data_IF_091963958639
#
_entry.id   IF_091963958639
#
_cell.length_a   1.000
_cell.length_b   1.000
_cell.length_c   1.000
_cell.angle_alpha   90.00
_cell.angle_beta   90.00
_cell.angle_gamma   90.00
#
_symmetry.space_group_name_H-M   'P 1'
#
loop_
_entity.id
_entity.type
_entity.pdbx_description
1 polymer ?
2 water ?
#
# COMPACT_ATOMS: atom_id res chain seq x y z
N UNK A 10 -26.02 -3.06 -0.77
CA UNK A 10 -25.66 -1.78 -1.48
C UNK A 10 -25.25 -2.04 -2.94
N UNK A 11 -25.83 -1.24 -3.84
CA UNK A 11 -25.52 -1.32 -5.27
C UNK A 11 -24.07 -0.85 -5.49
N UNK A 12 -23.42 -1.43 -6.48
CA UNK A 12 -22.01 -1.15 -6.68
C UNK A 12 -21.81 -0.01 -7.66
N UNK A 13 -20.73 0.71 -7.43
CA UNK A 13 -20.40 1.85 -8.24
C UNK A 13 -19.55 1.43 -9.44
N UNK A 14 -19.42 2.36 -10.37
CA UNK A 14 -18.76 2.11 -11.61
C UNK A 14 -17.22 2.12 -11.43
N UNK A 15 -16.58 1.19 -12.16
CA UNK A 15 -15.11 1.02 -12.17
C UNK A 15 -14.66 0.94 -13.64
N UNK A 16 -13.65 1.72 -14.00
CA UNK A 16 -13.17 1.79 -15.39
C UNK A 16 -11.66 1.85 -15.45
N UNK A 17 -11.07 1.50 -16.60
CA UNK A 17 -9.62 1.61 -16.76
C UNK A 17 -9.20 3.07 -16.85
N UNK A 18 -8.14 3.43 -16.16
CA UNK A 18 -7.51 4.74 -16.31
C UNK A 18 -5.99 4.54 -16.31
N UNK A 19 -5.33 5.06 -17.36
CA UNK A 19 -3.91 4.84 -17.54
C UNK A 19 -3.50 3.37 -17.35
N UNK A 20 -4.36 2.45 -17.80
CA UNK A 20 -4.02 1.06 -17.80
C UNK A 20 -4.37 0.24 -16.59
N UNK A 21 -4.96 0.83 -15.59
CA UNK A 21 -5.34 0.11 -14.40
C UNK A 21 -6.80 0.44 -14.10
N UNK A 22 -7.55 -0.56 -13.58
CA UNK A 22 -8.87 -0.30 -13.03
C UNK A 22 -8.87 0.67 -11.82
N UNK A 23 -9.83 1.57 -11.84
CA UNK A 23 -10.02 2.51 -10.76
C UNK A 23 -11.51 2.80 -10.60
N UNK A 24 -11.96 3.17 -9.37
CA UNK A 24 -13.29 3.79 -9.24
C UNK A 24 -13.59 4.90 -10.26
N UNK A 25 -14.73 4.87 -10.91
CA UNK A 25 -14.99 5.84 -11.99
C UNK A 25 -14.92 7.29 -11.53
N UNK A 26 -15.23 7.57 -10.27
CA UNK A 26 -15.03 8.94 -9.77
C UNK A 26 -13.55 9.35 -9.65
N UNK A 27 -12.67 8.35 -9.48
CA UNK A 27 -11.20 8.56 -9.56
C UNK A 27 -10.83 8.96 -10.99
N UNK A 28 -11.36 8.18 -11.95
CA UNK A 28 -11.08 8.33 -13.39
C UNK A 28 -11.42 9.74 -13.84
N UNK A 29 -12.62 10.18 -13.39
CA UNK A 29 -13.18 11.51 -13.64
C UNK A 29 -12.28 12.68 -13.15
N UNK A 30 -11.44 12.40 -12.15
CA UNK A 30 -10.44 13.39 -11.71
C UNK A 30 -8.94 13.08 -12.00
N UNK A 31 -8.62 12.36 -13.05
CA UNK A 31 -7.23 11.93 -13.23
C UNK A 31 -6.18 13.05 -13.38
N UNK A 32 -6.49 14.05 -14.19
CA UNK A 32 -5.60 15.18 -14.31
C UNK A 32 -5.43 16.00 -13.04
N UNK A 33 -6.43 16.02 -12.17
CA UNK A 33 -6.25 16.64 -10.84
C UNK A 33 -5.32 15.83 -9.91
N UNK A 34 -5.49 14.51 -9.91
CA UNK A 34 -4.61 13.61 -9.15
C UNK A 34 -3.20 13.81 -9.65
N UNK A 35 -3.01 13.63 -10.97
CA UNK A 35 -1.69 13.76 -11.57
C UNK A 35 -0.93 15.02 -11.15
N UNK A 36 -1.67 16.14 -11.10
CA UNK A 36 -1.09 17.47 -10.85
C UNK A 36 -1.05 17.79 -9.37
N UNK A 37 -1.26 16.77 -8.53
CA UNK A 37 -1.11 16.91 -7.07
C UNK A 37 0.18 17.66 -6.77
N UNK A 38 0.09 18.63 -5.86
CA UNK A 38 1.24 19.41 -5.41
C UNK A 38 1.73 18.86 -4.07
N UNK A 39 2.95 18.31 -4.09
CA UNK A 39 3.62 17.81 -2.91
C UNK A 39 4.43 18.94 -2.27
N UNK A 40 4.79 18.74 -1.00
CA UNK A 40 5.70 19.58 -0.27
C UNK A 40 6.92 18.75 0.17
N UNK A 41 8.09 19.39 0.36
CA UNK A 41 9.30 18.57 0.69
C UNK A 41 9.15 17.67 1.91
N UNK A 42 8.39 18.04 2.95
CA UNK A 42 8.35 17.21 4.16
C UNK A 42 7.14 16.22 4.20
N UNK A 43 6.40 16.15 3.07
CA UNK A 43 5.34 15.16 2.86
C UNK A 43 5.91 13.76 3.09
N UNK A 44 5.18 12.94 3.82
CA UNK A 44 5.54 11.54 3.93
C UNK A 44 4.42 10.73 3.27
N UNK A 45 4.79 9.90 2.30
CA UNK A 45 3.79 9.12 1.52
C UNK A 45 3.89 7.65 1.96
N UNK A 46 2.73 7.03 2.25
CA UNK A 46 2.65 5.61 2.52
C UNK A 46 1.94 5.00 1.34
N UNK A 47 2.68 4.14 0.63
CA UNK A 47 2.21 3.54 -0.59
C UNK A 47 2.19 2.00 -0.36
N UNK A 48 1.05 1.37 -0.65
CA UNK A 48 0.89 -0.08 -0.55
C UNK A 48 -0.18 -0.51 -1.56
N UNK A 49 -0.15 -1.79 -1.93
CA UNK A 49 -1.25 -2.38 -2.69
C UNK A 49 -2.44 -2.41 -1.68
N UNK A 50 -3.67 -2.45 -2.16
CA UNK A 50 -4.77 -2.50 -1.18
C UNK A 50 -4.66 -3.69 -0.23
N UNK A 51 -5.00 -3.46 1.03
CA UNK A 51 -4.91 -4.48 2.10
C UNK A 51 -3.48 -5.01 2.39
N UNK A 52 -2.46 -4.24 2.04
CA UNK A 52 -1.04 -4.58 2.35
C UNK A 52 -0.46 -3.79 3.54
N UNK A 53 -1.33 -3.20 4.37
CA UNK A 53 -0.88 -2.69 5.68
C UNK A 53 -0.87 -1.20 5.82
N UNK A 54 -1.62 -0.52 4.97
CA UNK A 54 -1.64 0.95 4.92
C UNK A 54 -1.98 1.59 6.28
N UNK A 55 -3.08 1.16 6.90
CA UNK A 55 -3.55 1.75 8.18
C UNK A 55 -2.57 1.45 9.29
N UNK A 56 -2.13 0.22 9.37
CA UNK A 56 -1.16 -0.18 10.35
C UNK A 56 0.13 0.67 10.27
N UNK A 57 0.69 0.80 9.07
CA UNK A 57 1.89 1.60 8.85
C UNK A 57 1.62 3.06 9.25
N UNK A 58 0.46 3.57 8.90
CA UNK A 58 0.18 4.98 9.24
C UNK A 58 0.24 5.22 10.78
N UNK A 59 -0.40 4.33 11.56
CA UNK A 59 -0.37 4.37 13.04
C UNK A 59 1.01 4.36 13.59
N UNK A 60 1.84 3.47 13.07
CA UNK A 60 3.25 3.40 13.50
C UNK A 60 3.97 4.71 13.17
N UNK A 61 3.72 5.23 11.97
CA UNK A 61 4.35 6.51 11.58
C UNK A 61 3.87 7.70 12.46
N UNK A 62 2.56 7.85 12.69
CA UNK A 62 2.03 8.85 13.65
C UNK A 62 2.79 8.75 14.98
N UNK A 63 2.69 7.57 15.62
CA UNK A 63 3.47 7.24 16.83
C UNK A 63 4.97 7.56 16.72
N UNK A 64 5.62 7.18 15.65
CA UNK A 64 7.01 7.57 15.49
C UNK A 64 7.18 9.09 15.62
N UNK A 65 6.41 9.85 14.83
CA UNK A 65 6.49 11.30 14.83
C UNK A 65 6.25 12.01 16.19
N UNK A 66 5.37 11.45 17.02
CA UNK A 66 5.13 11.98 18.34
C UNK A 66 5.83 11.24 19.48
N UNK A 67 6.02 9.92 19.33
CA UNK A 67 6.54 8.98 20.37
C UNK A 67 5.59 8.84 21.56
N UNK A 68 4.92 9.96 21.88
CA UNK A 68 3.98 10.03 23.00
C UNK A 68 2.59 9.71 22.50
N UNK A 69 2.01 8.66 23.06
CA UNK A 69 0.76 8.07 22.59
C UNK A 69 -0.50 8.93 22.73
N UNK A 70 -0.49 9.94 23.59
CA UNK A 70 -1.73 10.72 23.84
C UNK A 70 -1.82 12.04 23.00
N UNK A 71 -0.68 12.64 22.65
CA UNK A 71 -0.69 13.85 21.79
C UNK A 71 -0.83 13.50 20.29
N UNK A 72 -1.05 12.22 19.99
CA UNK A 72 -1.11 11.75 18.61
C UNK A 72 -2.40 12.06 17.90
N UNK A 73 -3.52 12.06 18.63
CA UNK A 73 -4.75 12.63 18.10
C UNK A 73 -4.48 14.12 17.81
N UNK A 74 -3.69 14.34 16.74
CA UNK A 74 -3.31 15.67 16.25
C UNK A 74 -3.05 15.76 14.73
N UNK A 75 -3.55 14.77 13.99
CA UNK A 75 -3.69 14.82 12.51
C UNK A 75 -4.72 13.76 12.04
N UNK A 82 -3.29 10.82 6.35
CA UNK A 82 -4.60 10.25 6.02
C UNK A 82 -5.25 10.48 4.60
N UNK A 83 -4.99 11.61 3.90
CA UNK A 83 -5.71 11.66 2.62
C UNK A 83 -5.10 10.77 1.52
N UNK A 84 -5.96 10.03 0.83
CA UNK A 84 -5.56 9.21 -0.32
C UNK A 84 -5.49 10.03 -1.57
N UNK A 85 -4.29 10.32 -2.05
CA UNK A 85 -4.13 11.10 -3.27
C UNK A 85 -5.24 10.84 -4.30
N UNK A 86 -5.43 9.57 -4.66
CA UNK A 86 -6.36 9.25 -5.76
C UNK A 86 -7.88 9.26 -5.44
N UNK A 87 -8.28 9.09 -4.17
CA UNK A 87 -9.71 8.85 -3.80
C UNK A 87 -10.62 10.07 -3.89
N UNK A 88 -11.89 9.79 -4.25
CA UNK A 88 -13.01 10.78 -4.21
C UNK A 88 -14.39 10.10 -4.01
N UNK A 89 -15.07 10.38 -2.89
CA UNK A 89 -16.42 9.79 -2.65
C UNK A 89 -17.52 10.58 -3.39
N UNK A 94 -12.90 14.12 -1.12
CA UNK A 94 -11.75 13.56 -1.84
C UNK A 94 -10.40 13.67 -1.06
N UNK A 95 -9.51 12.70 -1.25
CA UNK A 95 -8.15 12.76 -0.73
C UNK A 95 -7.37 14.03 -1.07
N UNK A 96 -7.51 14.54 -2.29
CA UNK A 96 -6.93 15.84 -2.73
C UNK A 96 -7.32 17.05 -1.84
N UNK A 97 -8.61 17.16 -1.56
CA UNK A 97 -9.17 18.22 -0.70
C UNK A 97 -8.67 18.13 0.75
N UNK A 98 -8.73 16.94 1.35
CA UNK A 98 -8.25 16.73 2.71
C UNK A 98 -6.75 16.96 2.81
N UNK A 99 -6.01 16.50 1.80
CA UNK A 99 -4.57 16.76 1.71
C UNK A 99 -4.35 18.25 1.65
N UNK A 100 -5.01 18.88 0.68
CA UNK A 100 -4.87 20.32 0.48
C UNK A 100 -5.00 21.11 1.78
N UNK A 101 -6.02 20.80 2.61
CA UNK A 101 -6.21 21.52 3.88
C UNK A 101 -5.63 20.80 5.13
N UNK A 102 -4.41 20.27 5.01
CA UNK A 102 -3.75 19.58 6.14
C UNK A 102 -2.47 20.36 6.50
N UNK A 103 -2.13 20.54 7.80
CA UNK A 103 -0.80 21.15 8.00
C UNK A 103 0.38 20.17 7.77
N UNK A 104 1.55 20.71 7.49
CA UNK A 104 2.77 19.94 7.33
C UNK A 104 3.47 19.57 8.67
N UNK A 105 4.26 18.47 8.71
CA UNK A 105 4.46 17.47 7.62
C UNK A 105 3.24 16.56 7.45
N UNK A 106 2.72 16.54 6.23
CA UNK A 106 1.56 15.72 5.88
C UNK A 106 1.93 14.24 5.79
N UNK A 107 0.99 13.36 6.14
CA UNK A 107 1.11 11.93 5.88
C UNK A 107 0.02 11.63 4.84
N UNK A 108 0.46 11.15 3.68
CA UNK A 108 -0.39 10.92 2.56
C UNK A 108 -0.41 9.42 2.34
N UNK A 109 -1.47 8.98 1.67
CA UNK A 109 -1.66 7.57 1.35
C UNK A 109 -1.89 7.41 -0.15
N UNK A 110 -1.44 6.29 -0.69
CA UNK A 110 -1.78 5.93 -2.10
C UNK A 110 -1.72 4.42 -2.32
N UNK A 111 -2.54 3.94 -3.28
CA UNK A 111 -2.42 2.60 -3.82
C UNK A 111 -1.89 2.61 -5.28
N UNK A 112 -1.43 3.75 -5.79
CA UNK A 112 -0.98 3.81 -7.18
C UNK A 112 0.29 2.99 -7.44
N UNK A 113 0.35 2.29 -8.58
CA UNK A 113 1.65 1.71 -9.04
C UNK A 113 2.66 2.84 -9.24
N UNK A 114 3.95 2.56 -9.10
CA UNK A 114 4.95 3.61 -9.11
C UNK A 114 4.90 4.47 -10.39
N UNK A 115 4.68 3.88 -11.56
CA UNK A 115 4.79 4.69 -12.83
C UNK A 115 3.63 5.69 -12.96
N UNK A 116 2.61 5.56 -12.12
CA UNK A 116 1.46 6.47 -12.10
C UNK A 116 1.50 7.49 -10.94
N UNK A 117 2.61 7.54 -10.18
CA UNK A 117 2.71 8.44 -9.03
C UNK A 117 2.67 9.90 -9.53
N UNK A 118 1.85 10.77 -8.91
CA UNK A 118 1.96 12.22 -9.31
C UNK A 118 3.43 12.66 -9.28
N UNK A 119 3.95 13.26 -10.37
CA UNK A 119 5.39 13.64 -10.44
C UNK A 119 5.90 14.63 -9.39
N UNK A 120 5.03 15.46 -8.81
CA UNK A 120 5.44 16.37 -7.72
C UNK A 120 6.09 15.59 -6.57
N UNK A 121 5.55 14.41 -6.23
CA UNK A 121 6.12 13.55 -5.14
C UNK A 121 7.59 13.20 -5.37
N UNK A 122 7.98 13.04 -6.63
CA UNK A 122 9.39 12.75 -6.98
C UNK A 122 10.18 14.05 -7.12
N UNK A 123 9.58 15.09 -7.70
CA UNK A 123 10.30 16.37 -7.84
C UNK A 123 10.70 16.98 -6.52
N UNK A 124 9.81 16.86 -5.55
CA UNK A 124 10.09 17.33 -4.23
C UNK A 124 10.89 16.32 -3.41
N UNK A 125 11.20 15.17 -3.98
CA UNK A 125 12.04 14.15 -3.28
C UNK A 125 11.46 13.77 -1.89
N UNK A 126 10.14 13.61 -1.82
CA UNK A 126 9.48 13.23 -0.56
C UNK A 126 9.87 11.81 -0.20
N UNK A 127 9.95 11.56 1.09
CA UNK A 127 10.08 10.22 1.68
C UNK A 127 8.84 9.40 1.36
N UNK A 128 9.03 8.21 0.80
CA UNK A 128 7.94 7.31 0.53
C UNK A 128 8.23 5.99 1.28
N UNK A 129 7.20 5.43 1.92
CA UNK A 129 7.28 4.12 2.55
C UNK A 129 6.33 3.25 1.74
N UNK A 130 6.90 2.20 1.12
CA UNK A 130 6.14 1.23 0.44
C UNK A 130 6.11 0.01 1.33
N UNK A 131 4.94 -0.62 1.47
CA UNK A 131 4.86 -1.90 2.16
C UNK A 131 4.30 -2.96 1.22
N UNK A 132 5.08 -4.04 1.05
CA UNK A 132 4.67 -5.21 0.27
C UNK A 132 4.23 -6.39 1.19
N UNK A 133 3.23 -7.12 0.76
CA UNK A 133 2.65 -8.23 1.50
C UNK A 133 2.67 -9.49 0.61
N UNK A 134 2.85 -10.68 1.18
CA UNK A 134 2.82 -11.87 0.32
C UNK A 134 1.49 -11.98 -0.43
N UNK A 135 1.57 -12.35 -1.69
CA UNK A 135 0.40 -12.20 -2.59
C UNK A 135 -0.74 -13.11 -2.25
N UNK A 136 -0.45 -14.27 -1.63
CA UNK A 136 -1.54 -15.20 -1.27
C UNK A 136 -2.45 -14.69 -0.15
N UNK A 137 -1.88 -14.33 1.00
CA UNK A 137 -2.65 -13.53 1.97
C UNK A 137 -3.26 -12.22 1.45
N UNK A 138 -2.50 -11.46 0.66
CA UNK A 138 -3.07 -10.22 0.03
C UNK A 138 -4.28 -10.52 -0.87
N UNK A 139 -4.25 -11.62 -1.60
CA UNK A 139 -5.38 -12.02 -2.45
C UNK A 139 -6.61 -12.28 -1.62
N UNK A 140 -6.44 -13.05 -0.55
CA UNK A 140 -7.52 -13.33 0.40
C UNK A 140 -8.11 -12.10 1.04
N UNK A 141 -7.25 -11.21 1.53
CA UNK A 141 -7.74 -9.94 2.07
C UNK A 141 -8.43 -9.09 1.02
N UNK A 142 -7.87 -9.03 -0.19
CA UNK A 142 -8.46 -8.13 -1.15
C UNK A 142 -9.86 -8.68 -1.56
N UNK A 143 -9.94 -10.00 -1.71
CA UNK A 143 -11.21 -10.68 -1.95
C UNK A 143 -12.29 -10.21 -0.93
N UNK A 144 -11.97 -10.23 0.36
CA UNK A 144 -12.98 -9.78 1.35
C UNK A 144 -13.32 -8.29 1.30
N UNK A 145 -12.28 -7.48 1.09
CA UNK A 145 -12.42 -6.04 0.84
C UNK A 145 -13.41 -5.71 -0.29
N UNK A 146 -13.27 -6.38 -1.45
CA UNK A 146 -14.16 -6.20 -2.57
C UNK A 146 -15.60 -6.60 -2.18
N UNK A 147 -15.74 -7.67 -1.38
CA UNK A 147 -17.07 -8.08 -0.86
C UNK A 147 -17.78 -6.97 -0.08
N UNK A 148 -17.02 -6.18 0.68
CA UNK A 148 -17.57 -5.07 1.50
C UNK A 148 -17.75 -3.73 0.79
N UNK A 149 -16.75 -3.37 -0.02
CA UNK A 149 -16.60 -2.05 -0.61
C UNK A 149 -17.29 -1.87 -1.97
N UNK A 150 -18.42 -1.15 -1.93
CA UNK A 150 -19.25 -0.77 -3.06
C UNK A 150 -18.49 -0.12 -4.21
N UNK A 151 -17.38 0.54 -3.89
CA UNK A 151 -16.64 1.31 -4.87
C UNK A 151 -15.80 0.37 -5.72
N UNK A 152 -15.73 -0.90 -5.30
CA UNK A 152 -14.86 -1.91 -5.90
C UNK A 152 -15.73 -2.88 -6.67
N UNK A 153 -15.17 -3.56 -7.69
CA UNK A 153 -16.00 -4.45 -8.49
C UNK A 153 -16.47 -5.68 -7.68
N UNK A 154 -17.59 -6.30 -8.08
CA UNK A 154 -18.03 -7.56 -7.46
C UNK A 154 -16.90 -8.58 -7.65
N UNK A 155 -16.46 -9.27 -6.58
CA UNK A 155 -15.33 -10.21 -6.72
C UNK A 155 -15.68 -11.55 -7.39
N UNK A 156 -16.97 -11.89 -7.44
CA UNK A 156 -17.44 -13.19 -7.96
C UNK A 156 -17.23 -14.20 -6.86
N UNK A 157 -17.22 -15.48 -7.21
CA UNK A 157 -16.93 -16.51 -6.23
C UNK A 157 -15.41 -16.51 -5.99
N UNK A 158 -14.97 -17.18 -4.94
CA UNK A 158 -13.56 -17.29 -4.65
C UNK A 158 -12.79 -17.83 -5.83
N UNK A 159 -13.38 -18.81 -6.51
CA UNK A 159 -12.68 -19.52 -7.60
C UNK A 159 -12.49 -18.60 -8.81
N UNK A 160 -13.49 -17.76 -9.05
CA UNK A 160 -13.42 -16.71 -10.07
C UNK A 160 -12.40 -15.64 -9.67
N UNK A 161 -12.47 -15.21 -8.40
CA UNK A 161 -11.62 -14.16 -7.90
C UNK A 161 -10.17 -14.52 -7.97
N UNK A 162 -9.85 -15.78 -7.64
CA UNK A 162 -8.49 -16.26 -7.79
C UNK A 162 -7.92 -15.92 -9.18
N UNK A 163 -8.68 -16.21 -10.24
CA UNK A 163 -8.25 -15.93 -11.62
C UNK A 163 -8.22 -14.43 -11.94
N UNK A 164 -9.19 -13.68 -11.44
CA UNK A 164 -9.25 -12.24 -11.65
C UNK A 164 -7.99 -11.57 -11.08
N UNK A 165 -7.60 -11.96 -9.88
CA UNK A 165 -6.42 -11.39 -9.20
C UNK A 165 -5.14 -11.84 -9.89
N UNK A 166 -5.07 -13.12 -10.23
CA UNK A 166 -3.89 -13.59 -10.91
C UNK A 166 -3.62 -12.75 -12.20
N UNK A 167 -4.68 -12.44 -12.93
CA UNK A 167 -4.60 -11.61 -14.17
C UNK A 167 -4.42 -10.06 -13.95
N UNK A 168 -4.56 -9.59 -12.72
CA UNK A 168 -4.44 -8.17 -12.37
C UNK A 168 -5.66 -7.39 -12.76
N UNK A 169 -6.79 -8.07 -12.95
CA UNK A 169 -8.06 -7.41 -13.32
C UNK A 169 -8.81 -6.90 -12.10
N UNK A 170 -8.07 -6.18 -11.26
CA UNK A 170 -8.58 -5.61 -10.01
C UNK A 170 -8.16 -4.14 -9.98
N UNK A 171 -8.84 -3.33 -9.16
CA UNK A 171 -8.39 -1.94 -8.98
C UNK A 171 -6.95 -1.87 -8.58
N UNK A 172 -6.25 -0.91 -9.19
CA UNK A 172 -4.81 -0.65 -8.93
C UNK A 172 -3.89 -1.68 -9.65
N UNK A 173 -4.48 -2.62 -10.41
CA UNK A 173 -3.71 -3.43 -11.36
C UNK A 173 -3.14 -4.69 -10.72
N UNK A 174 -2.39 -5.42 -11.52
CA UNK A 174 -1.64 -6.63 -11.05
C UNK A 174 -0.79 -6.38 -9.83
N UNK A 175 -0.95 -7.28 -8.84
CA UNK A 175 -0.09 -7.29 -7.65
C UNK A 175 1.41 -7.37 -8.05
N UNK A 176 1.71 -8.31 -8.99
CA UNK A 176 3.06 -8.54 -9.48
C UNK A 176 3.68 -7.25 -10.02
N UNK A 177 3.00 -6.56 -10.96
CA UNK A 177 3.49 -5.27 -11.54
C UNK A 177 3.71 -4.24 -10.41
N UNK A 178 2.81 -4.26 -9.42
CA UNK A 178 2.77 -3.29 -8.35
C UNK A 178 4.02 -3.39 -7.52
N UNK A 179 4.18 -4.54 -6.85
CA UNK A 179 5.39 -4.76 -6.03
C UNK A 179 6.70 -4.64 -6.79
N UNK A 180 6.75 -5.13 -8.03
CA UNK A 180 7.98 -5.08 -8.81
C UNK A 180 8.37 -3.65 -9.21
N UNK A 181 7.40 -2.87 -9.64
CA UNK A 181 7.59 -1.47 -10.04
C UNK A 181 8.12 -0.65 -8.88
N UNK A 182 7.54 -0.82 -7.69
CA UNK A 182 8.00 -0.15 -6.52
C UNK A 182 9.41 -0.57 -6.06
N UNK A 183 9.73 -1.85 -6.26
CA UNK A 183 11.05 -2.44 -5.89
C UNK A 183 12.13 -1.92 -6.82
N UNK A 184 11.82 -1.89 -8.13
CA UNK A 184 12.73 -1.35 -9.11
C UNK A 184 12.99 0.17 -8.89
N UNK A 185 11.97 0.91 -8.46
CA UNK A 185 12.09 2.33 -8.06
C UNK A 185 12.96 2.69 -6.86
N UNK A 186 13.17 1.77 -5.92
CA UNK A 186 13.78 2.12 -4.65
C UNK A 186 15.25 2.55 -4.81
N UNK A 187 15.89 2.10 -5.88
CA UNK A 187 17.27 2.48 -6.17
C UNK A 187 17.50 3.96 -6.46
N UNK A 188 16.59 4.53 -7.24
CA UNK A 188 16.79 5.88 -7.74
C UNK A 188 15.78 6.87 -7.19
N UNK A 189 14.92 6.43 -6.27
CA UNK A 189 13.94 7.34 -5.66
C UNK A 189 13.92 7.06 -4.19
N UNK A 190 13.38 8.00 -3.40
CA UNK A 190 13.53 7.97 -1.90
C UNK A 190 12.47 7.09 -1.20
N UNK A 191 12.66 5.78 -1.31
CA UNK A 191 11.63 4.81 -0.92
C UNK A 191 12.21 3.90 0.09
N UNK A 192 11.50 3.77 1.21
CA UNK A 192 11.80 2.71 2.18
C UNK A 192 10.86 1.50 1.88
N UNK A 193 11.42 0.38 1.44
CA UNK A 193 10.66 -0.76 1.01
C UNK A 193 10.56 -1.81 2.14
N UNK A 194 9.37 -1.93 2.72
CA UNK A 194 9.14 -2.79 3.90
C UNK A 194 8.27 -3.98 3.50
N UNK A 195 8.30 -5.02 4.32
CA UNK A 195 7.50 -6.21 4.09
C UNK A 195 6.57 -6.39 5.25
N UNK A 196 5.28 -6.52 4.93
CA UNK A 196 4.26 -6.68 5.93
C UNK A 196 4.60 -7.83 6.92
N UNK A 197 5.14 -8.91 6.37
CA UNK A 197 5.53 -10.11 7.18
C UNK A 197 6.63 -9.81 8.20
N UNK A 198 7.58 -8.94 7.82
CA UNK A 198 8.69 -8.50 8.70
C UNK A 198 8.20 -7.67 9.83
N UNK A 199 7.21 -6.83 9.53
CA UNK A 199 6.54 -6.04 10.52
C UNK A 199 5.75 -6.91 11.47
N UNK A 200 5.20 -8.02 10.97
CA UNK A 200 4.52 -8.99 11.84
C UNK A 200 5.52 -9.78 12.69
N UNK A 201 6.63 -10.22 12.10
CA UNK A 201 7.64 -11.02 12.78
C UNK A 201 8.54 -10.26 13.75
N UNK A 202 9.11 -9.16 13.27
CA UNK A 202 10.13 -8.43 14.01
C UNK A 202 9.76 -6.93 14.06
N UNK A 203 8.63 -6.58 14.72
CA UNK A 203 8.19 -5.20 14.63
C UNK A 203 9.24 -4.17 15.08
N UNK A 204 9.88 -4.45 16.20
CA UNK A 204 10.88 -3.55 16.77
C UNK A 204 11.94 -3.21 15.74
N UNK A 205 12.47 -4.23 15.08
CA UNK A 205 13.44 -4.02 14.02
C UNK A 205 12.88 -3.14 12.86
N UNK A 206 11.62 -3.36 12.47
CA UNK A 206 11.00 -2.59 11.39
C UNK A 206 10.68 -1.14 11.76
N UNK A 207 10.13 -0.94 12.96
CA UNK A 207 9.85 0.40 13.52
C UNK A 207 11.14 1.27 13.61
N UNK A 208 12.27 0.65 13.91
CA UNK A 208 13.53 1.35 13.97
C UNK A 208 14.02 1.76 12.57
N UNK A 209 13.96 0.84 11.61
CA UNK A 209 14.21 1.16 10.19
C UNK A 209 13.37 2.35 9.75
N UNK A 210 12.11 2.35 10.18
CA UNK A 210 11.12 3.32 9.73
C UNK A 210 11.46 4.67 10.38
N UNK A 211 11.60 4.66 11.72
CA UNK A 211 12.11 5.80 12.51
C UNK A 211 13.33 6.45 11.86
N UNK A 212 14.35 5.64 11.57
CA UNK A 212 15.59 6.16 11.02
C UNK A 212 15.46 6.79 9.63
N UNK A 213 14.64 6.16 8.77
CA UNK A 213 14.34 6.65 7.42
C UNK A 213 13.71 8.06 7.44
N UNK A 214 12.85 8.25 8.44
CA UNK A 214 12.07 9.43 8.68
C UNK A 214 12.88 10.54 9.37
N UNK A 215 14.07 10.21 9.85
CA UNK A 215 14.98 11.19 10.43
C UNK A 215 14.99 11.19 11.92
N UNK A 216 14.32 10.23 12.54
CA UNK A 216 14.39 10.13 13.98
C UNK A 216 15.50 9.17 14.38
N UNK A 217 16.42 9.66 15.22
CA UNK A 217 17.32 8.83 16.02
C UNK A 217 16.59 8.57 17.33
N UNK A 218 15.72 7.56 17.35
CA UNK A 218 14.96 7.18 18.55
C UNK A 218 15.71 6.29 19.53
N UNK A 219 14.97 5.92 20.57
CA UNK A 219 15.50 5.49 21.83
C UNK A 219 15.48 3.98 21.89
N UNK A 220 16.45 3.39 22.58
CA UNK A 220 16.45 1.94 22.86
C UNK A 220 15.17 1.50 23.60
N UNK A 221 14.36 2.48 24.00
CA UNK A 221 13.16 2.23 24.80
C UNK A 221 11.91 2.96 24.34
N UNK A 222 12.05 3.97 23.48
CA UNK A 222 10.85 4.59 22.89
C UNK A 222 10.20 3.58 21.90
N UNK A 223 11.05 2.89 21.13
CA UNK A 223 10.63 1.78 20.30
C UNK A 223 9.68 0.84 21.02
N UNK A 224 10.07 0.40 22.21
CA UNK A 224 9.27 -0.59 22.94
C UNK A 224 7.83 -0.11 23.23
N UNK A 225 7.66 1.18 23.48
CA UNK A 225 6.32 1.73 23.71
C UNK A 225 5.47 1.57 22.43
N UNK A 226 6.00 2.03 21.31
CA UNK A 226 5.32 1.90 20.00
C UNK A 226 5.12 0.43 19.59
N UNK A 227 6.13 -0.42 19.82
CA UNK A 227 6.05 -1.87 19.60
C UNK A 227 4.89 -2.53 20.36
N UNK A 228 4.64 -2.06 21.59
CA UNK A 228 3.52 -2.56 22.38
C UNK A 228 2.19 -1.97 21.90
N UNK A 229 2.18 -0.65 21.69
CA UNK A 229 0.93 0.05 21.38
C UNK A 229 0.33 -0.27 20.01
N UNK A 230 1.15 -0.72 19.07
CA UNK A 230 0.69 -1.12 17.72
C UNK A 230 0.73 -2.64 17.53
N UNK A 264 -0.17 -14.76 9.07
CA UNK A 264 0.73 -15.04 7.95
C UNK A 264 0.76 -16.59 7.77
N UNK A 265 0.24 -17.05 6.62
CA UNK A 265 0.05 -18.48 6.41
C UNK A 265 -1.44 -18.77 6.34
N UNK A 266 -2.25 -17.81 6.75
CA UNK A 266 -3.65 -18.00 6.77
C UNK A 266 -4.27 -18.37 5.40
N UNK A 267 -3.56 -17.97 4.33
CA UNK A 267 -4.00 -18.19 2.94
C UNK A 267 -4.13 -19.69 2.68
N UNK A 268 -3.33 -20.48 3.41
CA UNK A 268 -3.37 -21.95 3.27
C UNK A 268 -4.73 -22.57 3.52
N UNK A 269 -5.63 -21.89 4.21
CA UNK A 269 -6.93 -22.47 4.48
C UNK A 269 -7.87 -22.13 3.34
N UNK A 270 -7.41 -21.30 2.41
CA UNK A 270 -8.25 -20.76 1.34
C UNK A 270 -7.86 -21.26 -0.05
N UNK A 271 -6.58 -21.58 -0.25
CA UNK A 271 -6.10 -22.06 -1.52
C UNK A 271 -6.27 -23.58 -1.52
N UNK A 272 -6.82 -24.14 -2.60
CA UNK A 272 -6.62 -25.59 -2.86
C UNK A 272 -5.19 -25.82 -3.26
N UNK A 273 -4.77 -27.07 -3.22
CA UNK A 273 -3.45 -27.42 -3.71
C UNK A 273 -3.33 -27.14 -5.22
N UNK A 274 -4.41 -27.40 -5.94
CA UNK A 274 -4.41 -27.10 -7.39
C UNK A 274 -4.20 -25.55 -7.58
N UNK A 275 -4.93 -24.76 -6.83
CA UNK A 275 -4.79 -23.29 -6.97
C UNK A 275 -3.36 -22.89 -6.66
N UNK A 276 -2.84 -23.49 -5.63
CA UNK A 276 -1.50 -23.18 -5.19
C UNK A 276 -0.42 -23.45 -6.25
N UNK A 277 -0.47 -24.64 -6.88
CA UNK A 277 0.56 -24.97 -7.89
C UNK A 277 0.47 -24.04 -9.11
N UNK A 278 -0.76 -23.75 -9.50
CA UNK A 278 -1.03 -22.78 -10.58
C UNK A 278 -0.52 -21.39 -10.23
N UNK A 279 -0.89 -20.90 -9.03
CA UNK A 279 -0.29 -19.66 -8.54
C UNK A 279 1.23 -19.62 -8.61
N UNK A 280 1.89 -20.64 -8.04
CA UNK A 280 3.35 -20.65 -8.01
C UNK A 280 3.99 -20.69 -9.40
N UNK A 281 3.39 -21.44 -10.32
CA UNK A 281 3.93 -21.50 -11.71
C UNK A 281 3.81 -20.11 -12.40
N UNK A 282 2.65 -19.52 -12.24
CA UNK A 282 2.43 -18.17 -12.70
C UNK A 282 3.45 -17.18 -12.11
N UNK A 283 3.56 -17.15 -10.79
CA UNK A 283 4.49 -16.31 -10.05
C UNK A 283 5.91 -16.44 -10.57
N UNK A 284 6.37 -17.70 -10.73
CA UNK A 284 7.74 -17.96 -11.19
C UNK A 284 8.01 -17.31 -12.54
N UNK A 285 7.01 -17.26 -13.41
CA UNK A 285 7.15 -16.65 -14.71
C UNK A 285 7.15 -15.11 -14.69
N UNK A 286 6.36 -14.55 -13.77
CA UNK A 286 6.24 -13.08 -13.63
C UNK A 286 7.35 -12.46 -12.83
N UNK A 287 7.93 -13.20 -11.89
CA UNK A 287 8.82 -12.65 -10.86
C UNK A 287 10.30 -13.08 -10.98
N UNK A 288 11.01 -12.56 -11.96
CA UNK A 288 12.26 -13.21 -12.36
C UNK A 288 13.54 -12.58 -11.81
N UNK A 289 13.38 -11.62 -10.90
CA UNK A 289 14.53 -10.90 -10.35
C UNK A 289 14.61 -11.04 -8.84
N UNK A 290 14.84 -12.29 -8.47
CA UNK A 290 14.59 -12.87 -7.18
C UNK A 290 15.43 -12.35 -5.99
N UNK A 291 15.92 -11.11 -6.08
CA UNK A 291 16.28 -10.41 -4.85
C UNK A 291 15.01 -10.03 -4.12
N UNK A 292 13.96 -9.70 -4.87
CA UNK A 292 12.62 -9.48 -4.31
C UNK A 292 11.98 -10.80 -3.84
N UNK A 293 11.53 -10.81 -2.59
CA UNK A 293 11.35 -12.08 -1.86
C UNK A 293 10.48 -12.03 -0.59
N UNK A 294 9.50 -12.95 -0.60
CA UNK A 294 8.40 -12.99 0.36
C UNK A 294 8.39 -14.23 1.23
N UNK A 295 7.97 -14.04 2.49
CA UNK A 295 7.58 -15.09 3.43
C UNK A 295 6.09 -15.36 3.30
N UNK A 296 5.76 -16.64 3.16
CA UNK A 296 4.39 -17.10 2.92
C UNK A 296 3.72 -17.77 4.13
#
# INVERSE_FOLDING_TARGET
>A
GSEDFTFDGTKRLSVNYVKGILQPTDTCDIWDKIWNFQAKPDDLLISTYPKAGTTWTQEIVELIQNEGDVEKSKRAPTHQRFPFLEMKIPSLGSGLEQAHAMPSPRILKTHLPFHLLPPSLLEKNCKIIYVARNPKDNMVSYYHFQRMNKALPAPGTWEEYFETFLAGKVCWGSWHEHVKGWWEAKDKHRILYLFYEDMKKNPKHEIQKLAEFIGKKLDDKVLDKIVHYTSFDVMKQNPMANYSSIPAEIMDHSISPFMRKGAVGDWKKHFTVAQNERFDEDYKKKMTDTRLTFHFQF
#
